data_IF_141859595048
#
_entry.id   IF_141859595048
#
_cell.length_a   1.000
_cell.length_b   1.000
_cell.length_c   1.000
_cell.angle_alpha   90.00
_cell.angle_beta   90.00
_cell.angle_gamma   90.00
#
_symmetry.space_group_name_H-M   'P 1'
#
loop_
_entity.id
_entity.type
_entity.pdbx_description
1 polymer ?
#
# COMPACT_ATOMS: atom_id res chain seq x y z
N UNK A 1 -47.45 1.47 49.06
CA UNK A 1 -47.27 2.56 48.70
C UNK A 1 -46.65 2.01 47.43
N UNK A 2 -47.50 2.46 46.24
CA UNK A 2 -46.81 1.97 45.04
C UNK A 2 -45.74 3.47 44.30
N UNK A 3 -44.07 2.76 44.34
CA UNK A 3 -43.66 3.17 43.63
C UNK A 3 -43.79 3.65 42.36
N UNK A 4 -44.45 5.23 42.60
CA UNK A 4 -44.85 5.40 40.99
C UNK A 4 -43.03 6.16 40.42
N UNK A 5 -43.10 5.69 39.47
CA UNK A 5 -41.62 5.76 38.64
C UNK A 5 -42.52 6.95 38.28
N UNK A 6 -41.79 8.02 38.14
CA UNK A 6 -42.32 9.12 37.15
C UNK A 6 -41.58 8.88 35.64
N UNK A 7 -42.86 8.38 34.95
CA UNK A 7 -42.68 8.19 33.53
C UNK A 7 -42.31 9.14 32.52
N UNK A 8 -42.50 9.73 32.51
CA UNK A 8 -41.74 11.48 31.96
C UNK A 8 -40.41 11.45 32.33
N UNK A 9 -39.80 12.05 33.52
CA UNK A 9 -38.55 11.49 34.09
C UNK A 9 -37.87 10.40 32.96
N UNK A 10 -37.94 9.32 33.81
CA UNK A 10 -37.87 8.14 33.23
C UNK A 10 -37.57 7.79 31.59
N UNK A 11 -38.53 8.36 30.74
CA UNK A 11 -38.36 8.88 29.05
C UNK A 11 -37.55 9.51 29.14
N UNK A 12 -37.62 10.84 29.75
CA UNK A 12 -36.34 12.02 29.24
C UNK A 12 -34.98 11.08 29.32
N UNK A 13 -34.73 10.76 30.34
CA UNK A 13 -33.34 10.01 30.50
C UNK A 13 -33.28 8.67 29.71
N UNK A 14 -33.90 7.94 29.48
CA UNK A 14 -33.92 6.94 28.73
C UNK A 14 -33.71 7.35 27.34
N UNK A 15 -34.12 8.62 26.71
CA UNK A 15 -33.78 8.86 25.65
C UNK A 15 -32.25 9.76 25.58
N UNK A 16 -32.15 10.77 26.63
CA UNK A 16 -31.05 11.10 26.74
C UNK A 16 -29.66 10.12 26.78
N UNK A 17 -30.08 8.82 27.37
CA UNK A 17 -29.10 7.85 27.41
C UNK A 17 -28.84 7.05 26.32
N UNK A 18 -29.87 6.90 25.38
CA UNK A 18 -29.57 6.22 24.11
C UNK A 18 -29.04 7.02 23.47
N UNK A 19 -29.46 8.95 23.04
CA UNK A 19 -28.47 9.37 21.91
C UNK A 19 -27.08 9.43 22.72
N UNK A 20 -26.96 9.42 23.62
CA UNK A 20 -25.43 9.90 24.01
C UNK A 20 -24.65 8.42 23.84
N UNK A 21 -25.36 6.96 23.54
CA UNK A 21 -24.73 5.80 23.25
C UNK A 21 -24.79 5.84 22.01
N UNK A 22 -26.02 6.44 20.83
CA UNK A 22 -26.14 5.91 19.78
C UNK A 22 -24.94 7.34 19.40
N UNK A 23 -24.45 8.39 19.92
CA UNK A 23 -23.24 9.40 19.64
C UNK A 23 -21.79 8.33 19.38
N UNK A 24 -21.55 7.29 21.04
CA UNK A 24 -20.52 6.37 20.89
C UNK A 24 -20.35 5.47 20.02
N UNK A 25 -21.76 5.20 19.72
CA UNK A 25 -21.76 4.00 18.49
C UNK A 25 -21.23 4.92 17.19
N UNK A 26 -21.47 6.05 16.83
CA UNK A 26 -21.07 6.42 15.96
C UNK A 26 -19.33 6.81 15.77
N UNK A 27 -19.19 7.22 16.82
CA UNK A 27 -17.28 7.17 16.85
C UNK A 27 -16.87 6.00 16.68
N UNK A 28 -17.68 5.01 17.74
CA UNK A 28 -16.97 3.88 17.24
C UNK A 28 -16.94 3.35 15.78
N UNK A 29 -18.13 3.43 15.41
CA UNK A 29 -18.33 3.10 14.17
C UNK A 29 -17.54 3.90 12.53
N UNK A 30 -17.36 5.38 13.20
CA UNK A 30 -16.28 6.22 12.22
C UNK A 30 -14.89 5.71 12.53
N UNK A 31 -14.78 5.52 13.45
CA UNK A 31 -12.90 4.21 13.78
C UNK A 31 -13.41 2.84 12.81
N UNK A 32 -14.15 2.37 12.81
CA UNK A 32 -14.04 0.98 12.30
C UNK A 32 -14.09 1.44 10.66
N UNK A 33 -14.71 2.16 10.05
CA UNK A 33 -14.67 2.58 8.46
C UNK A 33 -13.36 3.80 8.32
N UNK A 34 -12.53 3.99 9.73
CA UNK A 34 -11.35 4.60 9.33
C UNK A 34 -10.90 5.98 8.94
N UNK A 35 -12.44 6.35 9.76
CA UNK A 35 -12.42 8.06 9.41
C UNK A 35 -11.33 8.50 10.68
N UNK A 36 -10.82 8.41 11.87
CA UNK A 36 -9.78 8.54 12.67
C UNK A 36 -8.26 7.53 12.26
N UNK A 37 -8.21 7.72 11.16
CA UNK A 37 -7.28 6.95 9.93
C UNK A 37 -6.02 6.86 10.57
N UNK A 38 -5.57 7.07 11.75
CA UNK A 38 -4.39 6.82 12.63
C UNK A 38 -3.43 5.96 12.49
N UNK A 39 -4.15 4.62 11.65
CA UNK A 39 -3.15 3.34 11.42
C UNK A 39 -3.00 3.59 9.60
N UNK A 40 -4.29 3.27 9.06
CA UNK A 40 -4.45 3.63 7.71
C UNK A 40 -4.02 4.59 7.13
N UNK A 41 -4.56 5.71 7.46
CA UNK A 41 -3.25 6.67 6.65
C UNK A 41 -1.87 6.27 6.36
N UNK A 42 -1.10 6.57 8.17
CA UNK A 42 0.23 5.87 7.60
C UNK A 42 0.47 4.32 6.85
N UNK A 43 -0.25 3.63 7.40
CA UNK A 43 0.61 2.91 6.45
C UNK A 43 0.43 2.88 4.83
N UNK A 44 -1.25 3.53 4.33
CA UNK A 44 -0.84 4.53 2.67
C UNK A 44 0.01 5.03 2.91
N UNK A 45 1.02 5.93 3.66
CA UNK A 45 1.64 7.13 3.02
C UNK A 45 2.77 6.00 2.76
N UNK A 46 3.06 4.98 3.23
CA UNK A 46 4.59 4.35 2.90
C UNK A 46 4.03 3.85 1.60
N UNK A 47 3.30 3.19 1.25
CA UNK A 47 2.68 2.70 -0.19
C UNK A 47 2.75 3.31 -1.02
N UNK A 48 2.41 4.82 -0.81
CA UNK A 48 2.05 5.82 -2.19
C UNK A 48 3.42 6.05 -2.17
N UNK A 49 4.39 6.25 -1.12
CA UNK A 49 5.96 6.74 -1.71
C UNK A 49 6.90 5.63 -2.08
N UNK A 50 6.52 4.34 -1.98
CA UNK A 50 7.32 3.47 -2.85
C UNK A 50 6.56 3.08 -4.07
N UNK A 51 4.97 3.57 -3.95
CA UNK A 51 4.47 3.16 -5.66
C UNK A 51 5.31 4.55 -6.29
N UNK A 52 4.98 5.63 -5.84
CA UNK A 52 5.81 6.95 -6.45
C UNK A 52 7.31 6.63 -7.59
N UNK A 53 7.84 6.33 -6.01
CA UNK A 53 9.32 6.09 -6.51
C UNK A 53 9.80 5.17 -7.65
N UNK A 54 9.08 3.90 -7.79
CA UNK A 54 9.45 2.86 -8.47
C UNK A 54 8.77 3.41 -9.74
N UNK A 55 7.24 4.16 -9.51
CA UNK A 55 7.14 4.60 -11.49
C UNK A 55 7.57 5.69 -11.42
N UNK A 56 8.80 6.28 -11.15
CA UNK A 56 9.73 7.30 -11.39
C UNK A 56 10.99 6.68 -11.52
N UNK A 57 11.34 5.03 -11.92
CA UNK A 57 12.27 4.05 -12.31
C UNK A 57 13.35 3.66 -11.34
N UNK A 58 12.64 4.05 -9.65
CA UNK A 58 13.97 3.40 -9.31
C UNK A 58 13.59 2.21 -8.61
N UNK A 59 14.72 1.43 -8.60
CA UNK A 59 15.04 0.23 -8.66
C UNK A 59 14.60 -0.06 -6.54
N UNK A 60 14.06 -1.39 -6.32
CA UNK A 60 14.44 -1.75 -5.11
C UNK A 60 16.08 -1.45 -4.26
N UNK A 61 16.70 -1.63 -5.20
CA UNK A 61 17.96 -1.82 -4.69
C UNK A 61 18.88 -0.05 -4.75
N UNK A 62 18.51 0.90 -5.77
CA UNK A 62 19.06 1.98 -6.15
C UNK A 62 17.93 3.24 -5.93
N UNK A 63 17.75 4.15 -5.57
CA UNK A 63 16.89 5.17 -5.76
C UNK A 63 18.00 6.56 -6.06
N UNK A 64 17.46 7.68 -6.92
CA UNK A 64 18.29 8.80 -6.98
C UNK A 64 17.43 10.07 -6.75
N UNK A 65 17.89 10.98 -6.42
CA UNK A 65 16.92 11.95 -6.46
C UNK A 65 16.07 12.84 -7.38
N UNK A 66 16.40 12.56 -8.85
CA UNK A 66 15.32 12.42 -9.90
C UNK A 66 14.41 11.50 -9.88
N UNK A 67 14.23 10.85 -9.74
CA UNK A 67 13.66 9.32 -9.84
C UNK A 67 12.52 9.80 -8.49
N UNK A 68 13.06 10.53 -7.58
CA UNK A 68 12.33 10.66 -6.47
C UNK A 68 10.71 11.96 -7.30
N UNK A 69 11.41 13.22 -8.09
CA UNK A 69 11.05 14.38 -8.03
C UNK A 69 9.86 13.75 -9.82
N UNK A 70 10.72 13.02 -10.33
CA UNK A 70 9.72 12.40 -11.70
C UNK A 70 8.60 11.50 -11.24
N UNK A 71 9.03 10.59 -10.22
CA UNK A 71 8.17 9.86 -9.48
C UNK A 71 6.94 10.20 -8.84
N UNK A 72 7.30 11.58 -7.97
CA UNK A 72 6.32 12.29 -7.22
C UNK A 72 5.04 12.84 -8.72
N UNK A 73 5.55 13.65 -9.32
CA UNK A 73 4.99 14.29 -10.17
C UNK A 73 3.97 13.11 -11.28
N UNK A 74 4.59 11.99 -11.49
CA UNK A 74 3.77 11.13 -12.59
C UNK A 74 2.52 10.25 -11.61
N UNK A 75 2.80 10.08 -10.73
CA UNK A 75 2.36 9.42 -9.27
C UNK A 75 1.02 10.07 -9.05
N UNK A 76 0.90 11.58 -8.74
CA UNK A 76 0.22 12.40 -8.39
C UNK A 76 -0.73 12.60 -9.52
N UNK A 77 -0.17 12.77 -11.24
CA UNK A 77 -0.95 12.82 -12.40
C UNK A 77 -1.42 12.14 -12.28
N UNK A 78 -1.42 10.42 -11.73
CA UNK A 78 -2.39 9.76 -12.00
C UNK A 78 -3.59 9.34 -11.11
N UNK A 79 -3.96 10.43 -10.12
CA UNK A 79 -5.34 11.05 -9.47
C UNK A 79 -5.88 11.72 -10.25
N UNK A 80 -5.66 12.28 -11.39
CA UNK A 80 -6.00 13.73 -11.93
C UNK A 80 -6.70 12.88 -13.58
N UNK A 81 -5.69 12.51 -14.18
CA UNK A 81 -6.06 11.49 -15.04
C UNK A 81 -6.69 9.96 -15.26
N UNK A 82 -6.47 9.67 -14.55
CA UNK A 82 -7.02 8.07 -14.59
C UNK A 82 -8.53 8.45 -13.74
N UNK A 83 -9.28 8.87 -13.13
CA UNK A 83 -10.68 9.25 -12.84
C UNK A 83 -11.57 9.80 -14.39
N UNK A 84 -10.72 11.07 -14.56
CA UNK A 84 -11.01 11.64 -15.81
C UNK A 84 -11.00 10.62 -16.98
N UNK A 85 -10.11 10.00 -17.32
CA UNK A 85 -10.17 8.80 -18.38
C UNK A 85 -11.16 7.92 -18.11
N UNK A 86 -11.26 7.25 -17.07
CA UNK A 86 -12.47 6.38 -16.62
C UNK A 86 -13.62 7.30 -16.87
N UNK A 87 -13.45 8.33 -16.26
CA UNK A 87 -15.28 8.79 -16.58
C UNK A 87 -15.76 9.01 -18.34
N UNK A 88 -14.29 9.43 -18.83
CA UNK A 88 -14.86 9.85 -20.44
C UNK A 88 -14.57 8.06 -21.38
N UNK A 89 -13.88 7.15 -20.95
CA UNK A 89 -14.02 6.31 -21.68
C UNK A 89 -15.54 5.11 -21.12
N UNK A 90 -15.18 4.93 -19.90
CA UNK A 90 -16.07 3.64 -19.30
C UNK A 90 -17.43 4.79 -18.40
N UNK A 91 -17.63 6.15 -18.36
CA UNK A 91 -19.09 6.51 -18.47
C UNK A 91 -18.84 6.60 -16.92
N UNK A 92 -18.02 6.17 -16.23
CA UNK A 92 -17.91 5.71 -14.37
C UNK A 92 -16.40 6.71 -13.75
N UNK A 93 -15.93 7.20 -13.04
CA UNK A 93 -15.19 7.85 -12.86
C UNK A 93 -14.54 6.75 -11.94
N UNK A 94 -15.69 6.11 -11.43
CA UNK A 94 -15.01 4.98 -9.67
C UNK A 94 -14.18 3.92 -10.85
N UNK A 95 -14.23 3.34 -12.02
CA UNK A 95 -13.81 2.27 -12.40
C UNK A 95 -12.08 3.31 -13.19
N UNK A 96 -12.49 4.50 -13.20
CA UNK A 96 -10.63 5.03 -13.01
C UNK A 96 -9.92 4.94 -12.08
N UNK A 97 -10.75 5.31 -10.75
CA UNK A 97 -9.90 4.75 -9.15
C UNK A 97 -9.68 3.88 -9.48
N UNK A 98 -10.37 2.49 -9.77
CA UNK A 98 -10.07 1.37 -9.62
C UNK A 98 -8.88 0.72 -10.12
N UNK A 99 -8.50 1.31 -11.68
CA UNK A 99 -7.33 1.43 -12.98
C UNK A 99 -6.53 2.04 -12.04
N UNK A 100 -6.25 3.14 -11.37
CA UNK A 100 -5.21 4.02 -10.72
C UNK A 100 -4.85 2.96 -9.64
N UNK A 101 -5.56 2.44 -8.85
CA UNK A 101 -4.97 1.46 -8.18
C UNK A 101 -4.33 0.10 -8.29
N UNK A 102 -4.88 -0.75 -8.98
CA UNK A 102 -4.23 -1.86 -10.25
C UNK A 102 -3.06 -1.32 -10.80
N UNK A 103 -2.73 -0.08 -11.46
CA UNK A 103 -1.49 0.17 -11.94
C UNK A 103 -0.55 0.56 -10.90
N UNK A 104 -0.71 0.82 -9.42
CA UNK A 104 -0.18 0.61 -8.47
C UNK A 104 0.36 -0.04 -7.97
N UNK A 105 -0.39 -1.10 -7.46
CA UNK A 105 0.12 -2.14 -7.17
C UNK A 105 0.36 -3.13 -8.14
N UNK A 106 0.46 -2.94 -9.48
CA UNK A 106 0.60 -3.48 -10.61
C UNK A 106 2.43 -3.46 -10.52
N UNK A 107 2.59 -2.19 -10.38
CA UNK A 107 3.95 -1.82 -10.95
C UNK A 107 4.84 -2.60 -9.31
N UNK A 108 4.37 -1.60 -8.02
CA UNK A 108 5.15 -2.83 -7.52
C UNK A 108 5.77 -4.34 -7.34
N UNK A 109 4.19 -4.60 -7.31
CA UNK A 109 4.58 -6.18 -7.54
C UNK A 109 5.66 -6.59 -8.69
N UNK A 110 5.67 -6.17 -9.95
CA UNK A 110 6.68 -6.18 -10.86
C UNK A 110 7.82 -5.97 -10.46
N UNK A 111 7.98 -4.85 -10.11
CA UNK A 111 9.55 -4.25 -9.26
C UNK A 111 9.94 -5.22 -8.63
N UNK A 112 9.22 -5.94 -7.51
CA UNK A 112 9.26 -7.02 -6.71
C UNK A 112 10.04 -8.14 -7.08
N UNK A 113 9.12 -8.48 -8.41
CA UNK A 113 9.76 -9.93 -8.74
C UNK A 113 11.00 -9.66 -9.89
N UNK A 114 10.81 -8.77 -10.47
CA UNK A 114 12.21 -8.41 -11.02
C UNK A 114 13.29 -8.34 -10.48
N UNK A 115 12.84 -7.59 -9.03
CA UNK A 115 14.16 -7.55 -7.74
C UNK A 115 14.45 -9.42 -7.39
N UNK A 116 13.76 -9.69 -7.30
CA UNK A 116 13.85 -10.97 -6.66
C UNK A 116 14.35 -12.24 -7.55
N UNK A 117 14.25 -12.57 -9.02
CA UNK A 117 14.36 -12.99 -10.37
C UNK A 117 16.15 -12.48 -10.21
N UNK A 118 16.45 -11.26 -10.61
CA UNK A 118 17.45 -10.47 -10.73
C UNK A 118 18.70 -11.61 -9.38
N UNK A 119 18.10 -11.07 -8.27
CA UNK A 119 19.11 -11.87 -7.06
C UNK A 119 19.11 -13.31 -7.13
N UNK A 120 17.90 -13.83 -7.72
CA UNK A 120 18.35 -15.55 -8.07
C UNK A 120 19.26 -15.95 -9.04
N UNK A 121 19.22 -14.99 -9.88
CA UNK A 121 20.23 -15.28 -11.31
C UNK A 121 21.57 -14.76 -10.41
N UNK A 122 21.98 -13.33 -10.17
CA UNK A 122 23.31 -13.39 -9.15
C UNK A 122 24.10 -14.42 -8.26
N UNK A 123 23.37 -14.93 -7.37
CA UNK A 123 23.46 -16.52 -6.95
C UNK A 123 23.97 -17.45 -7.43
N UNK A 124 23.20 -17.27 -8.70
CA UNK A 124 23.44 -18.79 -9.04
C UNK A 124 25.09 -18.52 -10.42
N UNK A 125 24.98 -17.23 -10.45
CA UNK A 125 25.70 -16.86 -10.92
C UNK A 125 27.69 -16.73 -10.53
N UNK A 126 27.25 -16.39 -9.27
CA UNK A 126 28.61 -17.02 -8.17
C UNK A 126 28.39 -17.88 -7.48
N UNK A 127 27.54 -18.82 -7.86
CA UNK A 127 27.93 -20.29 -7.33
C UNK A 127 28.53 -20.97 -8.72
N UNK A 128 28.42 -20.29 -9.38
CA UNK A 128 29.15 -21.05 -10.67
C UNK A 128 30.21 -21.10 -10.64
N UNK A 129 30.67 -19.73 -10.71
CA UNK A 129 32.00 -19.00 -10.62
C UNK A 129 33.04 -19.72 -9.58
N UNK A 130 32.24 -20.05 -8.19
CA UNK A 130 33.03 -20.12 -6.87
C UNK A 130 33.12 -21.85 -7.85
N UNK A 131 32.06 -22.93 -8.07
CA UNK A 131 32.46 -24.21 -8.68
C UNK A 131 33.67 -23.84 -9.66
N UNK A 132 33.66 -23.21 -10.13
CA UNK A 132 34.81 -23.36 -11.87
C UNK A 132 35.91 -22.92 -10.94
N UNK A 133 35.73 -22.17 -10.10
CA UNK A 133 37.35 -21.66 -9.61
C UNK A 133 38.08 -22.74 -8.57
N UNK A 134 36.89 -23.77 -7.89
CA UNK A 134 37.32 -24.95 -7.14
C UNK A 134 37.56 -25.88 -7.76
N UNK A 135 37.21 -26.02 -9.01
CA UNK A 135 38.02 -27.27 -9.57
C UNK A 135 39.13 -26.64 -10.82
N UNK A 136 39.35 -25.70 -10.73
CA UNK A 136 40.53 -24.86 -11.54
C UNK A 136 41.89 -25.21 -10.27
N UNK A 137 41.52 -24.93 -8.99
CA UNK A 137 42.54 -25.03 -8.36
C UNK A 137 43.28 -27.01 -8.02
N UNK A 138 42.25 -27.75 -7.61
CA UNK A 138 41.98 -29.04 -7.83
C UNK A 138 42.71 -29.64 -9.26
N UNK A 139 42.90 -29.10 -10.44
CA UNK A 139 42.85 -29.90 -11.19
C UNK A 139 44.34 -29.46 -11.53
N UNK A 140 44.85 -28.09 -10.74
CA UNK A 140 46.51 -27.36 -10.99
C UNK A 140 46.96 -27.88 -9.65
N UNK A 141 46.67 -28.28 -8.15
CA UNK A 141 46.94 -29.48 -7.63
C UNK A 141 47.69 -30.76 -7.88
N UNK A 142 46.68 -31.30 -8.98
CA UNK A 142 46.82 -32.94 -9.33
C UNK A 142 48.39 -33.20 -10.21
N UNK A 143 48.36 -31.91 -10.65
CA UNK A 143 49.49 -32.32 -11.88
C UNK A 143 51.06 -31.69 -11.36
N UNK A 144 51.50 -32.03 -10.32
CA UNK A 144 52.41 -31.89 -9.90
C UNK A 144 53.03 -33.48 -9.10
#
# INVERSE_FOLDING_TARGET
ATAGINVDRTRTLSIIISTVLACYGQIIFLQNIGTINTYNSHDQVGTFAIAALLIGGASVAKATIPNVFIGITLFHLTFIVAPRAGKELLGQAQIGEFFRVFVSYGIIAISLALYAWRRQVEKETERRQAKAAIKAAIEDGTGG
#
